data_IF_125291193273
#
_entry.id   IF_125291193273
#
_cell.length_a   1.000
_cell.length_b   1.000
_cell.length_c   1.000
_cell.angle_alpha   90.00
_cell.angle_beta   90.00
_cell.angle_gamma   90.00
#
_symmetry.space_group_name_H-M   'P 1'
#
loop_
_entity.id
_entity.type
_entity.pdbx_description
1 polymer ?
#
# COMPACT_ATOMS: atom_id res chain seq x y z
N UNK A 1 28.11 -23.46 -10.03
CA UNK A 1 26.70 -23.93 -9.74
C UNK A 1 26.44 -22.39 -9.18
N UNK A 2 26.08 -21.56 -9.55
CA UNK A 2 24.85 -20.36 -8.51
C UNK A 2 23.97 -20.20 -9.20
N UNK A 3 22.93 -20.70 -8.46
CA UNK A 3 21.40 -20.64 -8.97
C UNK A 3 20.42 -20.67 -8.07
N UNK A 4 20.73 -20.20 -6.91
CA UNK A 4 19.90 -20.24 -5.61
C UNK A 4 19.82 -19.07 -4.74
N UNK A 5 20.08 -17.57 -5.28
CA UNK A 5 19.95 -16.44 -4.57
C UNK A 5 19.12 -15.67 -4.71
N UNK A 6 18.57 -15.16 -6.06
CA UNK A 6 18.00 -14.34 -6.86
C UNK A 6 16.46 -14.85 -6.44
N UNK A 7 15.98 -16.14 -6.13
CA UNK A 7 14.51 -16.66 -6.22
C UNK A 7 14.09 -16.45 -4.54
N UNK A 8 16.00 -16.83 -3.69
CA UNK A 8 14.94 -16.15 -2.18
C UNK A 8 15.10 -15.43 -1.77
N UNK A 9 15.54 -14.44 -3.07
CA UNK A 9 15.32 -12.53 -2.63
C UNK A 9 13.85 -12.22 -2.95
N UNK A 10 13.38 -12.45 -3.62
CA UNK A 10 12.25 -12.32 -4.40
C UNK A 10 10.68 -13.03 -3.24
N UNK A 11 11.13 -14.11 -2.92
CA UNK A 11 10.57 -14.99 -1.81
C UNK A 11 10.35 -13.96 -0.65
N UNK A 12 11.63 -13.74 -0.09
CA UNK A 12 11.44 -12.32 0.99
C UNK A 12 10.93 -11.43 0.99
N UNK A 13 10.85 -10.93 -0.19
CA UNK A 13 10.57 -9.46 -0.65
C UNK A 13 8.79 -9.86 -0.58
N UNK A 14 8.25 -10.54 -0.85
CA UNK A 14 7.01 -10.88 -0.77
C UNK A 14 6.37 -11.12 0.74
N UNK A 15 7.25 -11.16 1.79
CA UNK A 15 6.95 -10.92 3.28
C UNK A 15 6.46 -9.65 3.38
N UNK A 16 7.14 -8.42 3.33
CA UNK A 16 7.04 -7.58 3.05
C UNK A 16 5.63 -7.06 3.00
N UNK A 17 4.96 -5.94 3.25
CA UNK A 17 3.31 -5.43 3.35
C UNK A 17 3.63 -5.27 1.95
N UNK A 18 2.83 -6.22 0.92
CA UNK A 18 2.44 -6.27 -0.37
C UNK A 18 0.79 -5.77 -0.43
N UNK A 19 0.06 -5.43 0.28
CA UNK A 19 -0.91 -4.37 0.42
C UNK A 19 -0.65 -3.22 -0.01
N UNK A 20 0.12 -2.39 0.45
CA UNK A 20 0.36 -0.70 -0.01
C UNK A 20 0.39 -1.10 -1.37
N UNK A 21 1.42 -2.04 -2.42
CA UNK A 21 2.02 -2.37 -3.56
C UNK A 21 0.80 -2.28 -4.48
N UNK A 22 -0.39 -3.79 -3.92
CA UNK A 22 -1.51 -4.30 -4.68
C UNK A 22 -2.60 -3.13 -4.84
N UNK A 23 -2.69 -2.01 -3.41
CA UNK A 23 -3.55 -0.81 -3.52
C UNK A 23 -3.27 -0.18 -4.76
N UNK A 24 -1.81 0.82 -4.93
CA UNK A 24 -1.52 1.50 -5.49
C UNK A 24 -1.54 1.17 -6.52
N UNK A 25 -1.00 -0.51 -6.89
CA UNK A 25 -1.40 -0.59 -8.65
C UNK A 25 -2.84 -1.01 -9.21
N UNK A 26 -3.78 -1.16 -8.10
CA UNK A 26 -5.08 -1.16 -8.49
C UNK A 26 -5.40 0.43 -8.88
N UNK A 27 -5.13 1.65 -7.51
CA UNK A 27 -5.83 3.13 -8.40
C UNK A 27 -5.08 2.71 -9.68
N UNK A 28 -3.96 2.86 -9.92
CA UNK A 28 -3.35 3.33 -10.75
C UNK A 28 -3.79 2.88 -12.19
N UNK A 29 -4.44 1.36 -12.40
CA UNK A 29 -5.10 0.48 -13.16
C UNK A 29 -6.80 1.34 -13.23
N UNK A 30 -7.45 1.85 -12.55
CA UNK A 30 -8.44 2.39 -12.38
C UNK A 30 -8.24 3.74 -13.18
N UNK A 31 -7.22 4.60 -12.62
CA UNK A 31 -7.00 5.89 -12.83
C UNK A 31 -6.54 5.89 -14.83
N UNK A 32 -5.45 4.97 -14.77
CA UNK A 32 -5.42 4.77 -16.34
C UNK A 32 -6.59 4.11 -17.01
N UNK A 33 -7.37 3.45 -16.57
CA UNK A 33 -8.90 2.56 -17.47
C UNK A 33 -9.87 4.30 -17.87
N UNK A 34 -9.69 4.85 -16.84
CA UNK A 34 -10.55 6.25 -16.62
C UNK A 34 -10.19 6.92 -17.61
N UNK A 35 -8.70 7.62 -17.74
CA UNK A 35 -7.88 7.79 -18.71
C UNK A 35 -8.79 7.33 -20.86
N UNK A 36 -9.00 5.97 -20.66
CA UNK A 36 -9.43 5.42 -21.95
C UNK A 36 -10.73 5.39 -21.92
N UNK A 37 -11.81 6.31 -21.08
CA UNK A 37 -12.76 6.42 -21.32
C UNK A 37 -13.35 5.07 -20.77
N UNK A 38 -13.00 3.88 -20.01
CA UNK A 38 -13.79 3.32 -18.91
C UNK A 38 -14.02 3.51 -17.85
N UNK A 39 -15.35 4.25 -17.46
CA UNK A 39 -15.48 4.88 -16.25
C UNK A 39 -15.47 3.68 -14.72
N UNK A 40 -15.33 2.56 -14.99
CA UNK A 40 -15.32 1.41 -14.01
C UNK A 40 -14.46 -0.30 -14.43
N UNK A 41 -14.21 -0.67 -13.58
CA UNK A 41 -13.37 -1.95 -13.34
C UNK A 41 -13.79 -3.21 -12.77
N UNK A 42 -14.19 -4.22 -13.01
CA UNK A 42 -14.27 -5.17 -12.06
C UNK A 42 -13.43 -5.83 -11.06
N UNK A 43 -13.46 -6.36 -10.32
CA UNK A 43 -12.52 -7.23 -9.54
C UNK A 43 -11.94 -8.02 -9.93
N UNK A 44 -12.34 -8.71 -11.08
CA UNK A 44 -11.66 -9.86 -11.75
C UNK A 44 -10.70 -8.98 -12.54
N UNK A 45 -11.41 -8.06 -13.55
CA UNK A 45 -10.11 -7.22 -14.49
C UNK A 45 -9.06 -6.69 -13.80
N UNK A 46 -9.38 -6.00 -12.35
CA UNK A 46 -8.61 -5.69 -11.64
C UNK A 46 -6.81 -6.37 -10.73
N UNK A 47 -7.76 -7.65 -10.71
CA UNK A 47 -7.07 -8.67 -9.94
C UNK A 47 -5.99 -9.38 -11.59
N UNK A 48 -6.84 -9.62 -12.71
CA UNK A 48 -5.70 -9.84 -13.94
C UNK A 48 -4.78 -8.95 -14.00
N UNK A 49 -4.74 -7.38 -13.62
CA UNK A 49 -3.98 -6.58 -13.76
C UNK A 49 -2.36 -6.39 -13.08
N UNK A 50 -3.24 -7.01 -11.53
CA UNK A 50 -2.31 -7.32 -10.63
C UNK A 50 -1.32 -8.42 -10.42
N UNK A 51 -2.30 -9.75 -11.20
CA UNK A 51 -1.70 -11.09 -11.17
C UNK A 51 -1.90 -11.48 -9.65
N UNK A 52 -3.06 -11.45 -9.44
CA UNK A 52 -3.43 -11.84 -7.84
C UNK A 52 -4.82 -12.22 -7.59
N UNK A 53 -5.37 -13.01 -6.53
CA UNK A 53 -6.45 -13.10 -6.67
C UNK A 53 -7.59 -12.56 -6.41
N UNK A 54 -9.16 -12.22 -6.98
CA UNK A 54 -10.08 -11.18 -7.46
C UNK A 54 -10.71 -10.98 -5.29
N UNK A 55 -10.41 -12.48 -4.74
CA UNK A 55 -10.65 -12.15 -3.16
C UNK A 55 -10.04 -10.82 -2.43
N UNK A 56 -8.19 -11.01 -2.90
CA UNK A 56 -7.40 -9.87 -2.19
C UNK A 56 -7.92 -8.63 -2.32
N UNK A 57 -7.77 -8.30 -3.96
CA UNK A 57 -8.47 -7.12 -4.66
C UNK A 57 -9.90 -6.58 -3.98
N UNK A 58 -10.51 -7.52 -3.69
CA UNK A 58 -12.50 -7.04 -3.39
C UNK A 58 -11.89 -6.59 -1.67
N UNK A 59 -11.16 -7.19 -1.38
CA UNK A 59 -10.49 -6.81 0.27
C UNK A 59 -10.03 -5.55 0.08
N UNK A 60 -8.79 -5.22 -0.64
CA UNK A 60 -8.08 -3.90 -0.88
C UNK A 60 -9.01 -2.71 -1.00
N UNK A 61 -9.79 -3.22 -2.43
CA UNK A 61 -10.79 -1.98 -2.71
C UNK A 61 -11.32 -1.58 -1.79
N UNK A 62 -12.45 -2.85 -0.81
CA UNK A 62 -13.03 -2.43 0.01
C UNK A 62 -12.33 -1.80 1.05
N UNK A 63 -11.24 -1.80 1.83
CA UNK A 63 -10.18 -0.60 2.58
C UNK A 63 -10.21 0.54 1.96
N UNK A 64 -9.59 0.59 0.61
CA UNK A 64 -9.81 2.46 -0.09
C UNK A 64 -11.07 2.85 -0.11
N UNK A 65 -11.94 1.80 -0.32
CA UNK A 65 -13.40 2.33 -0.32
C UNK A 65 -14.41 2.90 1.26
N UNK A 66 -13.77 2.13 2.40
CA UNK A 66 -13.94 3.12 3.45
C UNK A 66 -13.60 4.23 3.44
N UNK A 67 -11.78 4.62 3.07
CA UNK A 67 -11.02 5.66 2.97
C UNK A 67 -11.79 6.44 1.41
N UNK A 68 -12.60 6.37 1.71
CA UNK A 68 -13.25 7.32 0.66
C UNK A 68 -12.30 7.60 -0.72
N UNK A 69 -11.37 6.36 -1.38
CA UNK A 69 -10.46 6.90 -2.00
C UNK A 69 -11.23 6.50 -3.68
N UNK A 70 -11.90 4.90 -3.35
CA UNK A 70 -12.82 4.29 -4.21
C UNK A 70 -14.41 4.67 -4.41
N UNK A 71 -14.77 4.45 -5.19
CA UNK A 71 -16.70 4.23 -5.60
C UNK A 71 -16.44 2.80 -5.90
N UNK A 72 -17.96 1.82 -5.07
CA UNK A 72 -18.64 0.97 -5.83
C UNK A 72 -19.63 1.01 -6.79
N UNK A 73 -19.95 0.71 -7.89
CA UNK A 73 -21.27 0.40 -8.61
C UNK A 73 -21.79 -1.02 -8.18
N UNK A 74 -23.36 -1.08 -8.03
CA UNK A 74 -23.74 -2.63 -7.89
C UNK A 74 -24.67 -2.67 -9.53
N UNK A 75 -25.08 -3.44 -9.57
CA UNK A 75 -26.53 -3.89 -10.41
C UNK A 75 -25.55 -4.09 -12.01
N UNK A 76 -25.97 -3.99 -13.03
CA UNK A 76 -25.66 -4.10 -14.54
C UNK A 76 -24.97 -3.46 -14.94
N UNK A 77 -24.23 -2.29 -14.17
CA UNK A 77 -23.16 -1.85 -14.71
C UNK A 77 -22.13 -1.90 -13.54
N UNK A 78 -21.85 -2.95 -12.22
CA UNK A 78 -20.94 -3.00 -11.53
C UNK A 78 -19.61 -2.80 -11.94
N UNK A 79 -19.10 -2.32 -10.92
CA UNK A 79 -17.48 -2.33 -10.89
C UNK A 79 -17.12 -1.15 -10.00
N UNK A 80 -15.65 -1.03 -10.16
CA UNK A 80 -14.84 0.18 -8.98
C UNK A 80 -14.45 1.42 -9.95
N UNK A 81 -14.34 2.61 -9.46
CA UNK A 81 -14.00 3.86 -10.02
C UNK A 81 -13.45 4.51 -8.78
N UNK A 82 -12.49 6.09 -9.28
CA UNK A 82 -11.69 6.17 -8.29
C UNK A 82 -12.55 7.38 -8.23
N UNK A 83 -12.66 7.71 -6.46
CA UNK A 83 -13.96 8.58 -5.61
C UNK A 83 -13.18 9.90 -6.23
N UNK A 84 -12.11 10.33 -6.22
CA UNK A 84 -11.42 11.63 -6.56
C UNK A 84 -10.55 11.82 -7.43
N UNK A 85 -10.08 12.62 -8.39
CA UNK A 85 -9.33 12.84 -9.35
C UNK A 85 -7.54 12.21 -8.62
N UNK A 86 -7.08 11.00 -9.80
CA UNK A 86 -5.99 10.62 -9.09
C UNK A 86 -4.62 11.57 -9.00
N UNK A 87 -4.78 12.97 -9.04
CA UNK A 87 -3.68 13.51 -8.90
C UNK A 87 -4.02 13.77 -7.36
N UNK A 88 -5.18 13.89 -6.57
CA UNK A 88 -5.94 14.46 -5.49
C UNK A 88 -6.17 13.60 -4.45
N UNK A 89 -4.98 11.80 -4.87
CA UNK A 89 -5.03 10.63 -4.31
C UNK A 89 -4.21 10.80 -4.00
N UNK A 90 -2.99 10.77 -2.61
CA UNK A 90 -1.34 10.67 -2.73
C UNK A 90 -1.59 9.39 -1.89
N UNK A 91 -0.04 8.75 -2.02
CA UNK A 91 0.65 7.27 -1.63
C UNK A 91 0.51 7.19 -0.14
N UNK A 92 0.48 7.94 0.32
CA UNK A 92 -0.13 8.08 2.33
C UNK A 92 -1.28 7.91 2.37
N UNK A 93 -2.01 9.02 1.79
CA UNK A 93 -3.37 8.34 2.06
C UNK A 93 -3.88 7.11 1.64
N UNK A 94 -3.49 6.15 0.54
CA UNK A 94 -3.47 5.09 0.20
C UNK A 94 -3.10 3.55 1.48
N UNK A 95 -1.52 4.34 1.63
CA UNK A 95 -0.56 3.43 2.80
C UNK A 95 -1.78 3.66 4.07
N UNK A 96 -2.34 4.56 4.50
CA UNK A 96 -2.93 4.61 5.53
C UNK A 96 -4.40 4.14 5.84
N UNK A 97 -4.55 3.74 4.33
CA UNK A 97 -6.13 3.46 4.26
C UNK A 97 -5.69 1.37 4.38
N UNK A 98 -4.67 0.96 3.98
CA UNK A 98 -4.27 -0.86 3.70
C UNK A 98 -3.10 -0.53 5.04
N UNK A 99 -2.53 -0.34 5.72
CA UNK A 99 -1.91 -0.33 7.22
C UNK A 99 -1.93 -0.11 7.62
N UNK A 100 -3.34 -0.36 8.40
CA UNK A 100 -3.73 0.20 9.95
C UNK A 100 -2.64 0.04 11.08
N UNK A 101 -1.90 -0.62 10.65
CA UNK A 101 -0.58 -0.60 12.31
C UNK A 101 0.59 -0.18 11.69
N UNK A 102 1.33 0.28 13.14
CA UNK A 102 2.81 0.76 13.00
C UNK A 102 3.49 -0.03 11.95
N UNK A 103 4.42 0.94 11.54
CA UNK A 103 5.65 -0.09 10.50
C UNK A 103 6.49 -0.49 11.54
N UNK A 104 6.79 -0.11 13.08
CA UNK A 104 7.47 -0.93 14.03
C UNK A 104 6.72 -0.95 14.98
N UNK A 105 7.04 -2.42 15.80
CA UNK A 105 6.60 -2.77 16.82
C UNK A 105 7.78 -2.66 18.10
N UNK A 106 7.52 -2.48 19.24
CA UNK A 106 8.21 -2.37 20.46
C UNK A 106 7.93 -3.38 20.74
N UNK A 107 9.07 -4.85 21.50
CA UNK A 107 8.25 -5.89 21.72
C UNK A 107 7.44 -5.87 22.82
N UNK A 108 6.84 -6.95 23.47
CA UNK A 108 5.67 -6.90 24.21
C UNK A 108 5.79 -7.01 25.36
N UNK A 109 7.18 -7.77 26.13
CA UNK A 109 7.20 -7.64 27.11
C UNK A 109 8.26 -6.57 28.23
N UNK A 110 8.71 -6.52 29.14
CA UNK A 110 9.32 -5.19 29.79
C UNK A 110 10.53 -5.25 29.71
N UNK A 111 11.53 -4.84 29.17
CA UNK A 111 12.81 -4.78 29.42
C UNK A 111 13.48 -5.04 31.02
N UNK A 112 14.47 -5.44 30.87
CA UNK A 112 14.98 -6.02 32.04
C UNK A 112 15.77 -4.12 32.99
N UNK A 113 14.85 -3.61 33.90
CA UNK A 113 15.35 -2.42 34.22
C UNK A 113 16.43 -2.59 35.15
N UNK A 114 16.71 -3.78 35.71
CA UNK A 114 17.99 -3.38 36.67
C UNK A 114 19.52 -3.47 35.73
N UNK A 115 19.19 -3.60 34.48
CA UNK A 115 20.06 -3.74 33.19
C UNK A 115 20.68 -2.50 32.51
N UNK A 116 21.50 -1.65 32.42
CA UNK A 116 21.48 -0.17 31.91
C UNK A 116 20.80 -0.27 30.86
N UNK A 117 20.97 -1.06 29.90
CA UNK A 117 20.99 -1.44 27.99
C UNK A 117 19.28 -1.59 28.04
N UNK A 118 18.67 -2.25 29.23
CA UNK A 118 16.94 -2.62 29.07
C UNK A 118 16.56 -1.09 30.00
N UNK A 119 16.97 -0.53 30.64
CA UNK A 119 16.36 0.65 31.06
C UNK A 119 15.88 1.79 30.01
N UNK A 120 17.33 1.57 29.25
CA UNK A 120 17.49 2.77 28.33
C UNK A 120 17.02 2.34 26.46
N UNK A 121 17.03 1.18 26.41
CA UNK A 121 16.70 1.10 25.16
C UNK A 121 15.41 1.09 24.19
N UNK A 122 13.97 1.10 24.87
CA UNK A 122 12.68 1.84 24.74
C UNK A 122 12.86 3.01 24.20
N UNK A 123 12.90 4.25 25.12
CA UNK A 123 12.82 5.86 24.90
C UNK A 123 13.91 5.99 23.38
N UNK A 124 15.32 5.00 23.29
CA UNK A 124 16.10 5.37 21.97
C UNK A 124 15.18 4.71 21.09
N UNK A 125 15.09 3.57 21.04
CA UNK A 125 14.36 3.39 20.16
C UNK A 125 12.71 3.95 19.55
N UNK A 126 12.48 4.16 20.29
CA UNK A 126 10.71 4.85 20.27
C UNK A 126 11.52 6.07 19.57
N UNK A 127 12.45 7.00 19.84
CA UNK A 127 13.11 8.00 19.12
C UNK A 127 13.40 7.76 17.62
N UNK A 128 13.95 6.90 17.64
CA UNK A 128 14.54 6.15 16.28
C UNK A 128 13.24 6.06 15.31
N UNK A 129 12.18 5.22 15.63
CA UNK A 129 11.14 5.01 14.83
C UNK A 129 10.20 5.49 14.72
N UNK A 130 9.52 6.59 15.44
CA UNK A 130 9.27 7.88 15.35
C UNK A 130 9.87 8.68 13.86
N UNK A 131 10.89 8.94 14.11
CA UNK A 131 12.24 9.61 13.04
C UNK A 131 11.81 8.92 11.55
N UNK A 132 11.91 7.86 11.47
CA UNK A 132 12.02 6.85 10.69
C UNK A 132 10.49 7.03 9.62
N UNK A 133 9.15 6.60 10.75
CA UNK A 133 8.22 7.01 10.28
C UNK A 133 7.50 8.25 9.71
N UNK A 134 7.82 9.48 10.33
CA UNK A 134 7.98 10.84 10.21
C UNK A 134 8.62 10.56 8.08
N UNK A 135 9.42 10.56 7.96
CA UNK A 135 10.54 10.39 6.84
C UNK A 135 9.33 9.40 5.61
N UNK A 136 9.33 8.33 6.37
CA UNK A 136 8.06 7.74 5.35
C UNK A 136 6.81 8.56 4.82
N UNK A 137 6.60 9.01 5.83
CA UNK A 137 5.03 9.81 5.62
C UNK A 137 5.95 10.68 5.01
N UNK A 138 6.59 11.93 5.19
CA UNK A 138 6.73 12.68 3.95
C UNK A 138 7.08 12.36 2.75
N UNK A 139 7.82 11.42 2.44
CA UNK A 139 7.99 10.73 1.28
C UNK A 139 6.69 10.27 0.59
N UNK A 140 5.90 9.44 0.91
CA UNK A 140 4.67 8.99 0.51
C UNK A 140 3.54 10.62 0.35
N UNK A 141 3.77 11.51 1.07
CA UNK A 141 2.73 12.57 0.70
C UNK A 141 3.04 13.72 -0.35
N UNK A 142 4.45 13.22 -0.84
CA UNK A 142 4.68 14.21 -2.54
C UNK A 142 4.68 13.69 -3.79
N UNK A 143 3.92 12.07 -3.45
CA UNK A 143 3.04 11.33 -4.68
C UNK A 143 2.18 11.11 -4.56
N UNK A 144 1.31 11.31 -5.98
CA UNK A 144 0.44 11.02 -5.87
C UNK A 144 -0.03 9.64 -7.08
N UNK A 145 -1.13 9.21 -6.88
CA UNK A 145 -1.52 8.11 -7.58
C UNK A 145 -1.25 8.76 -9.57
N UNK A 146 -1.78 10.28 -9.52
CA UNK A 146 -0.95 10.22 -11.01
C UNK A 146 0.59 10.43 -11.57
N UNK A 147 1.16 10.73 -9.98
CA UNK A 147 2.25 10.23 -10.41
C UNK A 147 3.29 9.48 -10.58
N UNK A 148 2.74 8.22 -9.87
CA UNK A 148 2.66 6.65 -9.75
C UNK A 148 2.72 6.18 -11.96
N UNK A 149 0.99 6.36 -12.35
CA UNK A 149 0.79 6.42 -13.46
C UNK A 149 1.27 6.60 -14.35
N UNK A 150 1.80 8.19 -14.24
CA UNK A 150 2.98 9.14 -14.96
C UNK A 150 4.62 7.81 -15.54
N UNK A 151 5.09 7.31 -14.14
CA UNK A 151 6.06 7.15 -14.25
C UNK A 151 6.32 5.62 -14.49
N UNK A 152 4.59 4.90 -14.37
CA UNK A 152 4.84 3.57 -15.07
C UNK A 152 4.75 3.36 -16.57
N UNK A 153 4.01 4.38 -16.86
CA UNK A 153 3.59 4.42 -18.52
C UNK A 153 5.00 4.90 -19.17
N UNK A 154 5.64 5.54 -18.64
CA UNK A 154 6.63 5.76 -19.61
C UNK A 154 8.17 4.91 -19.28
N UNK A 155 7.79 3.50 -18.47
CA UNK A 155 8.73 2.67 -18.46
C UNK A 155 8.65 1.60 -19.83
#
# INVERSE_FOLDING_TARGET
>A
MPCCNQFCYIVRVMAANSRLTIAVHALAWLAHAQQQGRDRLTSDQVAASVNTNPVVIRRSLGDLRRAGLVRVRRGTEAGWSLARRPEDITVLEVHDAVTPEPLFAMHHTEPNFECPVGRGIQPALHGLYRGAEQALREELTGTSIADVLRETLRA
#
